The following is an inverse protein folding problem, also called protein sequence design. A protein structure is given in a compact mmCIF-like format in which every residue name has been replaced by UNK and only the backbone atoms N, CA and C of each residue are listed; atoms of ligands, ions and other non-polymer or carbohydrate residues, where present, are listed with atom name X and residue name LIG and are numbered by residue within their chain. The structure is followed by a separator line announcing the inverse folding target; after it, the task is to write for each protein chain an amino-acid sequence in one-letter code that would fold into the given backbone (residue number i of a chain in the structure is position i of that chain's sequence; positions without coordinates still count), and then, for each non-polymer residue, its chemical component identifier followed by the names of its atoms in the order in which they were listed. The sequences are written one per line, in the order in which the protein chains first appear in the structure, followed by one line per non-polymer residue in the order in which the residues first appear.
data_IF_752140410535
#
_entry.id   IF_752140410535
#
_cell.length_a   1.000
_cell.length_b   1.000
_cell.length_c   1.000
_cell.angle_alpha   90.00
_cell.angle_beta   90.00
_cell.angle_gamma   90.00
#
_symmetry.space_group_name_H-M   'P 1'
#
loop_
_entity.id
_entity.type
_entity.pdbx_description
1 polymer ?
#
# COMPACT_ATOMS: atom_id res chain seq x y z
N UNK A 1 27.61 15.52 -16.57
CA UNK A 1 27.15 13.98 -16.04
C UNK A 1 27.93 13.56 -14.79
N UNK A 2 27.15 14.36 -13.49
CA UNK A 2 27.49 14.42 -12.69
C UNK A 2 27.55 12.94 -11.56
N UNK A 3 28.62 12.66 -10.89
CA UNK A 3 28.33 10.78 -10.11
C UNK A 3 27.93 11.67 -9.03
N UNK A 4 28.01 12.09 -8.45
CA UNK A 4 26.89 12.56 -7.01
C UNK A 4 25.29 12.50 -7.28
N UNK A 5 24.63 12.92 -8.45
CA UNK A 5 23.67 13.04 -8.63
C UNK A 5 22.62 11.24 -9.17
N UNK A 6 23.79 10.85 -9.39
CA UNK A 6 23.62 9.31 -9.57
C UNK A 6 23.53 8.16 -8.49
N UNK A 7 24.52 8.79 -7.95
CA UNK A 7 24.57 8.43 -6.47
C UNK A 7 23.16 8.23 -4.94
N UNK A 8 23.40 9.61 -5.15
CA UNK A 8 21.65 10.47 -4.51
C UNK A 8 20.70 9.44 -4.88
N UNK A 9 20.15 9.63 -6.18
CA UNK A 9 19.18 8.51 -6.96
C UNK A 9 19.27 7.52 -6.37
N UNK A 10 20.21 6.01 -6.60
CA UNK A 10 20.53 5.46 -5.78
C UNK A 10 19.60 5.29 -4.42
N UNK A 11 20.32 5.57 -3.44
CA UNK A 11 20.48 5.72 -2.38
C UNK A 11 18.83 6.20 -1.73
N UNK A 12 18.26 6.77 -2.42
CA UNK A 12 16.77 6.85 -2.58
C UNK A 12 15.49 5.55 -3.09
N UNK A 13 16.50 5.05 -4.55
CA UNK A 13 16.03 3.69 -4.73
C UNK A 13 16.07 3.04 -3.71
N UNK A 14 17.13 2.37 -2.99
CA UNK A 14 17.63 1.85 -2.16
C UNK A 14 16.59 2.07 -0.83
N UNK A 15 16.26 3.36 -0.16
CA UNK A 15 15.50 3.57 0.58
C UNK A 15 14.51 3.34 0.81
N UNK A 16 13.87 3.36 -0.94
CA UNK A 16 12.12 2.77 -0.81
C UNK A 16 12.08 1.56 -1.11
N UNK A 17 12.86 1.01 -1.86
CA UNK A 17 12.88 -0.92 -1.85
C UNK A 17 12.56 -1.43 -0.26
N UNK A 18 13.39 -1.20 0.98
CA UNK A 18 13.12 -1.65 1.92
C UNK A 18 12.27 -1.40 3.07
N UNK A 19 11.22 -0.47 2.38
CA UNK A 19 10.22 -0.12 3.72
C UNK A 19 10.79 0.83 5.00
N UNK A 20 11.60 1.26 4.96
CA UNK A 20 12.23 2.49 5.94
C UNK A 20 12.33 3.98 5.66
N UNK A 21 11.24 4.36 6.17
CA UNK A 21 11.44 5.94 6.71
C UNK A 21 11.92 7.28 5.81
N UNK A 22 10.78 8.48 6.35
CA UNK A 22 11.28 9.43 7.02
C UNK A 22 10.01 9.80 7.52
N UNK A 23 9.58 9.52 8.23
CA UNK A 23 8.89 10.20 9.24
C UNK A 23 9.71 10.45 10.53
N UNK A 24 10.46 11.47 10.29
CA UNK A 24 11.06 12.61 11.23
C UNK A 24 11.52 14.00 10.51
N UNK A 25 10.87 15.05 10.80
CA UNK A 25 11.53 16.22 10.75
C UNK A 25 10.36 17.73 11.23
N UNK A 26 10.14 17.83 12.62
CA UNK A 26 9.21 18.76 12.84
C UNK A 26 7.13 18.63 12.74
N UNK A 27 7.19 17.74 13.55
CA UNK A 27 5.43 17.46 14.02
C UNK A 27 5.35 17.38 15.57
N UNK A 28 6.06 17.53 16.42
CA UNK A 28 6.02 17.85 18.35
C UNK A 28 5.24 19.01 18.34
N UNK A 29 4.45 19.65 17.26
CA UNK A 29 3.97 21.18 17.74
C UNK A 29 2.54 21.12 17.31
N UNK A 30 2.28 20.44 16.63
CA UNK A 30 1.11 20.27 15.80
C UNK A 30 -0.69 19.13 16.40
N UNK A 31 -0.67 18.67 17.11
CA UNK A 31 -0.51 17.58 17.61
C UNK A 31 -2.47 17.81 17.93
N UNK A 32 -3.12 18.82 18.37
CA UNK A 32 -4.56 19.15 18.92
C UNK A 32 -5.38 18.90 17.30
N UNK A 33 -4.78 19.46 16.21
CA UNK A 33 -5.56 19.82 15.07
C UNK A 33 -5.75 18.96 14.00
N UNK A 34 -4.40 18.01 13.89
CA UNK A 34 -3.56 16.99 12.76
C UNK A 34 -4.76 15.56 12.74
N UNK A 35 -5.49 15.32 13.94
CA UNK A 35 -6.59 13.67 13.74
C UNK A 35 -7.26 13.96 12.71
N UNK A 36 -7.76 15.48 12.74
CA UNK A 36 -8.89 15.43 11.85
C UNK A 36 -8.39 15.09 10.24
N UNK A 37 -7.43 15.68 10.06
CA UNK A 37 -6.18 15.62 8.50
C UNK A 37 -6.30 13.95 8.70
N UNK A 38 -5.06 13.16 9.84
CA UNK A 38 -4.41 11.85 9.42
C UNK A 38 -6.09 11.22 9.33
N UNK A 39 -7.25 11.81 10.38
CA UNK A 39 -8.37 10.39 9.80
C UNK A 39 -9.08 10.69 8.45
N UNK A 40 -8.98 12.16 8.00
CA UNK A 40 -8.90 12.01 6.26
C UNK A 40 -8.11 11.09 5.22
N UNK A 41 -6.82 11.80 5.88
CA UNK A 41 -6.34 10.59 5.02
C UNK A 41 -5.65 9.23 4.97
N UNK A 42 -5.87 8.98 6.42
CA UNK A 42 -6.48 7.04 6.27
C UNK A 42 -8.00 6.97 5.65
N UNK A 43 -8.82 7.66 5.60
CA UNK A 43 -9.74 7.34 5.17
C UNK A 43 -9.52 7.52 3.46
N UNK A 44 -9.00 8.42 2.76
CA UNK A 44 -8.33 7.99 1.59
C UNK A 44 -7.87 6.83 1.21
N UNK A 45 -6.44 6.50 1.95
CA UNK A 45 -5.84 5.58 1.77
C UNK A 45 -6.43 4.18 1.47
N UNK A 46 -7.66 3.79 2.99
CA UNK A 46 -8.65 2.88 2.61
C UNK A 46 -9.38 2.68 1.58
N UNK A 47 -9.83 3.93 1.26
CA UNK A 47 -10.66 4.21 -0.33
C UNK A 47 -10.20 3.34 -1.37
N UNK A 48 -8.61 4.05 -1.38
CA UNK A 48 -7.72 3.82 -2.59
C UNK A 48 -7.43 2.01 -2.69
N UNK A 49 -7.80 1.81 -1.65
CA UNK A 49 -6.93 0.50 -1.02
C UNK A 49 -8.26 -0.62 -1.74
N UNK A 50 -9.58 0.08 -1.08
CA UNK A 50 -10.83 -1.00 -1.51
C UNK A 50 -10.98 -0.98 -2.83
N UNK A 51 -10.73 0.27 -3.79
CA UNK A 51 -10.79 0.43 -5.12
C UNK A 51 -9.85 -0.55 -5.91
N UNK A 52 -8.61 -0.39 -5.17
CA UNK A 52 -7.71 -1.74 -5.72
C UNK A 52 -8.31 -3.57 -5.32
N UNK A 53 -8.48 -3.05 -4.48
CA UNK A 53 -9.26 -4.83 -4.33
C UNK A 53 -10.60 -5.12 -5.35
N UNK A 54 -11.44 -4.44 -5.49
CA UNK A 54 -12.83 -4.15 -6.07
C UNK A 54 -11.82 -4.67 -7.15
N UNK A 55 -11.29 -3.95 -8.13
CA UNK A 55 -10.88 -3.98 -9.23
C UNK A 55 -9.90 -5.60 -9.63
N UNK A 56 -8.92 -6.13 -8.66
CA UNK A 56 -8.35 -7.42 -8.74
C UNK A 56 -9.31 -8.36 -8.70
N UNK A 57 -10.89 -8.53 -7.84
CA UNK A 57 -11.61 -9.06 -7.40
C UNK A 57 -12.50 -9.57 -9.20
N UNK A 58 -12.76 -8.03 -9.59
CA UNK A 58 -13.12 -7.60 -10.91
C UNK A 58 -12.47 -8.61 -12.28
N UNK A 59 -10.97 -8.57 -11.83
CA UNK A 59 -10.12 -8.52 -13.60
C UNK A 59 -9.22 -9.92 -13.00
N UNK A 60 -9.28 -10.10 -12.07
CA UNK A 60 -8.09 -10.82 -12.27
C UNK A 60 -9.29 -12.78 -11.38
N UNK A 61 -8.58 -13.65 -12.32
CA UNK A 61 -9.18 -14.77 -11.64
C UNK A 61 -8.74 -15.04 -9.91
N UNK A 62 -7.45 -14.53 -9.30
CA UNK A 62 -7.26 -14.80 -8.29
C UNK A 62 -7.76 -14.27 -7.33
N UNK A 63 -8.06 -12.67 -7.66
CA UNK A 63 -8.94 -12.08 -6.72
C UNK A 63 -10.45 -12.51 -7.19
N UNK A 64 -11.30 -12.74 -8.02
CA UNK A 64 -12.39 -13.82 -7.82
C UNK A 64 -12.62 -14.54 -7.05
N UNK A 65 -11.53 -15.62 -6.85
CA UNK A 65 -11.29 -16.90 -6.60
C UNK A 65 -11.15 -16.42 -4.90
N UNK A 66 -10.17 -15.74 -4.41
CA UNK A 66 -10.60 -15.05 -3.13
C UNK A 66 -11.02 -14.92 -2.72
N UNK A 67 -12.15 -13.74 -3.46
CA UNK A 67 -13.53 -13.51 -2.68
C UNK A 67 -14.71 -14.35 -2.68
N UNK A 68 -14.49 -15.00 -3.61
CA UNK A 68 -15.73 -16.17 -3.39
C UNK A 68 -15.64 -17.65 -2.19
N UNK A 69 -14.27 -17.77 -1.86
CA UNK A 69 -13.54 -18.36 -1.11
C UNK A 69 -14.40 -17.94 0.55
N UNK A 70 -13.53 -16.39 1.09
CA UNK A 70 -14.03 -16.00 1.60
C UNK A 70 -15.22 -15.39 1.96
N UNK A 71 -16.55 -15.54 1.01
CA UNK A 71 -17.94 -14.83 0.86
C UNK A 71 -18.60 -15.95 1.71
N UNK A 72 -17.54 -17.70 1.16
CA UNK A 72 -18.43 -18.77 1.16
C UNK A 72 -18.20 -19.55 2.52
N UNK A 73 -16.87 -18.66 3.40
CA UNK A 73 -16.12 -19.18 4.41
C UNK A 73 -15.52 -20.70 4.54
N UNK A 74 -14.81 -20.99 2.90
CA UNK A 74 -14.27 -21.89 2.78
C UNK A 74 -12.89 -21.66 3.64
N UNK A 75 -12.39 -22.47 4.40
CA UNK A 75 -11.04 -22.75 5.38
C UNK A 75 -9.67 -23.14 4.00
N UNK A 76 -9.67 -22.79 3.48
CA UNK A 76 -8.20 -23.14 2.09
C UNK A 76 -7.02 -21.87 2.87
N UNK A 77 -6.52 -23.19 3.25
CA UNK A 77 -4.92 -22.22 3.00
C UNK A 77 -4.45 -21.04 2.17
N UNK A 78 -3.97 -20.42 1.85
CA UNK A 78 -3.82 -19.25 1.55
C UNK A 78 -3.14 -19.50 0.11
N UNK A 79 -3.41 -19.82 -1.11
CA UNK A 79 -2.68 -20.47 -2.27
C UNK A 79 -2.06 -19.61 -2.67
N UNK A 80 -1.06 -20.30 -2.89
CA UNK A 80 0.85 -19.07 -3.50
C UNK A 80 -0.04 -19.06 -5.17
N UNK A 81 -0.53 -18.12 -5.35
CA UNK A 81 -1.33 -18.30 -6.50
C UNK A 81 -0.60 -16.40 -7.00
N UNK A 82 -0.58 -16.64 -8.88
CA UNK A 82 -0.13 -15.26 -9.47
C UNK A 82 -1.26 -14.46 -9.53
N UNK A 83 -1.27 -13.07 -9.83
CA UNK A 83 -2.21 -12.91 -10.95
C UNK A 83 -2.36 -12.31 -12.44
N UNK A 84 -3.15 -13.32 -12.54
CA UNK A 84 -3.74 -13.72 -14.29
C UNK A 84 -4.67 -12.62 -14.65
N UNK A 85 -4.57 -12.46 -16.29
CA UNK A 85 -6.49 -11.61 -16.57
C UNK A 85 -6.59 -12.92 -17.47
#
# INVERSE_FOLDING_TARGET
YGKVEREAQWATAQRTLHGLNQGSSNSDMYTDNNGYRELSEIAEQAAKRAEVARLRELHTLKGHVESVVKLKGLDIETINQSYTV
#
